data_IF_415996575645
#
_entry.id   IF_415996575645
#
_cell.length_a   1.000
_cell.length_b   1.000
_cell.length_c   1.000
_cell.angle_alpha   90.00
_cell.angle_beta   90.00
_cell.angle_gamma   90.00
#
_symmetry.space_group_name_H-M   'P 1'
#
loop_
_entity.id
_entity.type
_entity.pdbx_description
1 polymer ?
#
# COMPACT_ATOMS: atom_id res chain seq x y z
N UNK A 1 -51.95 -1.80 -25.69
CA UNK A 1 -51.52 -2.35 -25.24
C UNK A 1 -50.03 -2.02 -25.17
N UNK A 2 -49.22 -2.58 -24.18
CA UNK A 2 -48.13 -2.01 -23.37
C UNK A 2 -46.89 -2.21 -24.17
N UNK A 3 -46.76 -0.91 -24.18
CA UNK A 3 -45.50 -0.71 -24.87
C UNK A 3 -44.01 -1.50 -24.33
N UNK A 4 -44.14 -2.56 -24.72
CA UNK A 4 -42.48 -3.16 -24.09
C UNK A 4 -41.08 -2.72 -24.55
N UNK A 5 -41.49 -2.00 -25.79
CA UNK A 5 -39.69 -1.33 -26.16
C UNK A 5 -39.83 0.07 -25.01
N UNK A 6 -40.41 0.75 -25.03
CA UNK A 6 -40.74 2.02 -24.19
C UNK A 6 -40.25 1.56 -22.49
N UNK A 7 -40.54 0.48 -21.89
CA UNK A 7 -40.50 -0.52 -20.78
C UNK A 7 -38.78 -0.74 -20.60
N UNK A 8 -38.66 -1.26 -21.86
CA UNK A 8 -37.24 -1.91 -21.77
C UNK A 8 -36.29 -0.41 -21.52
N UNK A 9 -36.55 0.40 -22.72
CA UNK A 9 -35.63 1.68 -22.67
C UNK A 9 -35.88 2.58 -21.50
N UNK A 10 -36.80 2.79 -20.44
CA UNK A 10 -36.72 3.07 -19.39
C UNK A 10 -36.24 1.91 -18.08
N UNK A 11 -36.24 0.88 -18.09
CA UNK A 11 -35.34 -0.21 -17.35
C UNK A 11 -33.47 0.00 -18.04
N UNK A 12 -33.28 0.49 -19.06
CA UNK A 12 -32.10 0.49 -19.11
C UNK A 12 -31.68 1.90 -18.66
N UNK A 13 -32.60 2.97 -18.54
CA UNK A 13 -32.40 4.15 -18.33
C UNK A 13 -32.13 3.74 -16.81
N UNK A 14 -32.78 3.48 -15.66
CA UNK A 14 -33.14 3.41 -14.67
C UNK A 14 -31.59 2.93 -14.28
N UNK A 15 -31.51 1.53 -15.03
CA UNK A 15 -30.03 0.56 -14.75
C UNK A 15 -28.70 1.38 -14.53
N UNK A 16 -28.13 2.45 -15.79
CA UNK A 16 -27.58 2.96 -16.11
C UNK A 16 -27.20 4.14 -15.37
N UNK A 17 -28.72 4.54 -14.80
CA UNK A 17 -28.28 5.39 -13.20
C UNK A 17 -27.67 4.80 -11.66
N UNK A 18 -28.91 3.83 -12.05
CA UNK A 18 -28.31 3.09 -10.56
C UNK A 18 -27.11 2.42 -10.64
N UNK A 19 -26.51 2.39 -11.57
CA UNK A 19 -24.54 1.99 -11.88
C UNK A 19 -24.20 3.11 -11.92
N UNK A 20 -24.13 4.27 -12.48
CA UNK A 20 -23.85 5.67 -11.97
C UNK A 20 -23.58 5.99 -10.68
N UNK A 21 -24.40 5.72 -9.66
CA UNK A 21 -24.70 6.04 -8.16
C UNK A 21 -24.08 5.38 -7.39
N UNK A 22 -23.70 3.56 -8.31
CA UNK A 22 -22.90 2.96 -7.48
C UNK A 22 -21.51 3.20 -6.94
N UNK A 23 -21.19 3.73 -8.06
CA UNK A 23 -19.57 4.36 -8.20
C UNK A 23 -19.66 5.64 -6.75
N UNK A 24 -19.13 4.84 -5.79
CA UNK A 24 -18.82 5.49 -4.68
C UNK A 24 -17.70 5.79 -4.18
N UNK A 25 -16.80 6.57 -3.45
CA UNK A 25 -15.95 7.20 -3.39
C UNK A 25 -14.32 6.48 -2.56
N UNK A 26 -15.01 5.38 -2.34
CA UNK A 26 -14.46 4.09 -1.73
C UNK A 26 -13.60 3.64 -2.79
N UNK A 27 -14.28 3.56 -4.04
CA UNK A 27 -13.60 2.97 -5.29
C UNK A 27 -12.55 3.46 -5.73
N UNK A 28 -12.44 5.22 -5.47
CA UNK A 28 -11.33 5.47 -5.97
C UNK A 28 -10.20 5.31 -4.86
N UNK A 29 -10.38 5.46 -3.23
CA UNK A 29 -9.64 4.44 -2.50
C UNK A 29 -9.12 3.41 -2.78
N UNK A 30 -9.99 2.07 -3.02
CA UNK A 30 -9.57 0.82 -2.85
C UNK A 30 -8.32 0.57 -4.70
N UNK A 31 -9.11 1.43 -5.61
CA UNK A 31 -8.41 2.10 -7.10
C UNK A 31 -6.78 2.47 -6.75
N UNK A 32 -6.78 3.18 -6.11
CA UNK A 32 -5.93 3.50 -5.64
C UNK A 32 -4.20 3.14 -4.93
N UNK A 33 -4.66 2.46 -3.61
CA UNK A 33 -4.02 1.81 -2.96
C UNK A 33 -3.62 0.01 -3.67
N UNK A 34 -4.24 -0.38 -4.41
CA UNK A 34 -4.20 -1.80 -5.32
C UNK A 34 -3.41 -0.91 -6.54
N UNK A 35 -3.30 0.34 -7.46
CA UNK A 35 -2.38 0.72 -8.29
C UNK A 35 -0.88 0.96 -7.58
N UNK A 36 -1.16 1.82 -5.93
CA UNK A 36 0.12 1.76 -5.45
C UNK A 36 1.39 0.68 -4.74
N UNK A 37 0.57 -0.35 -4.77
CA UNK A 37 0.82 -1.41 -4.48
C UNK A 37 1.29 -2.38 -5.49
N UNK A 38 0.77 -2.43 -7.07
CA UNK A 38 1.02 -2.70 -8.31
C UNK A 38 2.61 -2.27 -8.65
N UNK A 39 2.20 -0.97 -8.46
CA UNK A 39 3.41 0.35 -9.03
C UNK A 39 4.50 -0.27 -8.39
N UNK A 40 4.35 -0.43 -6.82
CA UNK A 40 5.37 -1.17 -5.90
C UNK A 40 6.06 -2.61 -6.22
N UNK A 41 5.29 -2.87 -6.63
CA UNK A 41 6.05 -4.60 -7.09
C UNK A 41 6.58 -4.77 -8.10
N UNK A 42 5.84 -3.69 -9.44
CA UNK A 42 6.79 -3.91 -10.55
C UNK A 42 7.65 -3.02 -10.30
N UNK A 43 8.04 -2.00 -9.59
CA UNK A 43 9.18 -1.04 -9.62
C UNK A 43 10.15 -1.92 -9.14
N UNK A 44 10.21 -3.04 -8.16
CA UNK A 44 10.65 -4.05 -7.08
C UNK A 44 11.14 -4.71 -8.01
N UNK A 45 10.42 -5.49 -8.97
CA UNK A 45 10.84 -6.06 -9.99
C UNK A 45 11.79 -5.80 -11.18
N UNK A 46 11.33 -4.92 -11.66
CA UNK A 46 12.26 -4.09 -12.64
C UNK A 46 13.71 -3.25 -12.01
N UNK A 47 13.57 -2.83 -10.73
CA UNK A 47 14.77 -2.63 -10.21
C UNK A 47 15.79 -3.85 -9.76
N UNK A 48 15.25 -5.46 -9.98
CA UNK A 48 15.98 -6.07 -9.38
C UNK A 48 16.58 -6.80 -11.00
N UNK A 49 15.82 -6.83 -11.91
CA UNK A 49 16.15 -6.65 -13.36
C UNK A 49 17.35 -5.88 -13.85
N UNK A 50 17.07 -4.59 -13.46
CA UNK A 50 18.21 -3.84 -13.59
C UNK A 50 19.47 -3.86 -13.04
N UNK A 51 19.28 -4.26 -11.45
CA UNK A 51 20.54 -4.57 -10.77
C UNK A 51 21.28 -6.23 -11.32
N UNK A 52 20.66 -6.55 -11.88
CA UNK A 52 21.22 -8.32 -12.33
C UNK A 52 21.85 -7.81 -13.79
N UNK A 53 21.38 -6.58 -14.77
CA UNK A 53 22.11 -6.42 -15.98
C UNK A 53 23.36 -5.28 -15.76
N UNK A 54 22.99 -4.81 -14.78
CA UNK A 54 24.18 -3.53 -14.19
C UNK A 54 24.98 -4.43 -13.86
N UNK A 55 24.85 -5.52 -13.23
CA UNK A 55 26.23 -6.08 -12.45
C UNK A 55 27.30 -6.60 -13.54
N UNK A 56 26.76 -6.65 -14.38
CA UNK A 56 27.71 -6.95 -16.12
C UNK A 56 28.90 -6.05 -16.35
N UNK A 57 28.37 -4.39 -15.66
CA UNK A 57 29.40 -3.36 -15.79
C UNK A 57 30.50 -3.02 -14.62
N UNK A 58 29.42 -3.26 -13.36
CA UNK A 58 30.22 -3.37 -12.06
C UNK A 58 29.00 -4.14 -10.75
N UNK A 59 29.40 -5.05 -10.79
CA UNK A 59 29.15 -6.20 -9.31
C UNK A 59 28.93 -5.43 -8.58
N UNK A 60 30.16 -4.74 -7.67
CA UNK A 60 30.42 -4.25 -7.03
C UNK A 60 28.76 -3.14 -6.33
N UNK A 61 28.63 -2.24 -7.65
CA UNK A 61 27.75 -1.15 -6.83
C UNK A 61 26.14 -2.17 -6.49
N UNK A 62 26.05 -3.22 -6.84
CA UNK A 62 24.88 -4.43 -6.39
C UNK A 62 24.70 -4.50 -5.26
N UNK A 63 25.83 -4.66 -4.56
CA UNK A 63 26.52 -5.41 -3.22
C UNK A 63 26.21 -4.26 -2.21
N UNK A 64 26.98 -3.24 -2.69
CA UNK A 64 27.20 -2.25 -1.70
C UNK A 64 26.14 -1.07 -1.54
N UNK A 65 25.36 -1.01 -2.25
CA UNK A 65 23.61 -0.27 -2.24
C UNK A 65 22.30 -1.55 -1.88
N UNK A 66 21.76 -1.25 -0.98
CA UNK A 66 20.54 -2.11 -0.60
C UNK A 66 19.54 -1.49 -1.00
N UNK A 67 19.21 -0.07 -0.89
CA UNK A 67 18.25 0.35 -1.21
C UNK A 67 18.39 0.97 -2.54
N UNK A 68 17.20 0.43 -3.26
CA UNK A 68 17.11 0.02 -4.59
C UNK A 68 16.37 1.46 -5.48
N UNK A 69 15.61 2.89 -4.89
CA UNK A 69 15.59 3.86 -5.25
C UNK A 69 17.08 4.83 -5.11
N UNK A 70 17.82 4.67 -4.74
CA UNK A 70 19.58 5.18 -4.69
C UNK A 70 19.99 4.40 -5.60
N UNK A 71 20.24 2.95 -5.53
CA UNK A 71 20.46 2.31 -6.65
C UNK A 71 20.47 2.94 -8.34
N UNK A 72 19.22 3.04 -8.36
CA UNK A 72 18.15 3.71 -9.68
C UNK A 72 18.91 4.97 -10.02
N UNK A 73 18.82 6.14 -9.01
CA UNK A 73 19.43 7.22 -8.59
C UNK A 73 20.37 6.76 -9.50
N UNK A 74 21.73 6.44 -8.89
CA UNK A 74 23.07 6.20 -9.02
C UNK A 74 23.17 5.99 -10.63
N UNK A 75 22.91 4.74 -10.86
CA UNK A 75 23.00 4.36 -12.38
C UNK A 75 22.40 5.07 -13.40
N UNK A 76 21.52 6.30 -13.00
CA UNK A 76 20.92 7.56 -14.29
C UNK A 76 22.37 8.32 -14.24
N UNK A 77 22.46 8.95 -12.93
CA UNK A 77 23.33 10.15 -12.52
C UNK A 77 24.68 9.98 -13.08
N UNK A 78 25.61 8.96 -12.62
CA UNK A 78 27.28 8.73 -12.90
C UNK A 78 27.55 7.65 -13.72
N UNK A 79 28.62 8.20 -14.13
CA UNK A 79 29.49 7.25 -15.13
C UNK A 79 30.47 6.32 -14.13
N UNK A 80 30.88 4.97 -14.55
CA UNK A 80 31.39 4.48 -14.27
C UNK A 80 32.83 4.92 -13.41
N UNK A 81 33.77 5.81 -14.13
CA UNK A 81 34.80 6.42 -13.13
C UNK A 81 33.90 7.59 -11.73
N UNK A 82 33.02 8.10 -12.12
CA UNK A 82 33.00 8.79 -10.72
C UNK A 82 32.14 7.70 -9.63
N UNK A 83 31.63 6.37 -9.99
CA UNK A 83 31.27 5.86 -9.15
C UNK A 83 32.38 4.84 -8.57
N UNK A 84 33.65 4.83 -9.08
CA UNK A 84 34.74 4.20 -8.73
C UNK A 84 34.78 5.05 -7.43
N UNK A 85 35.16 6.63 -7.96
CA UNK A 85 35.86 7.74 -6.42
C UNK A 85 35.19 7.62 -5.25
N UNK A 86 33.33 7.59 -5.47
CA UNK A 86 32.94 7.28 -4.35
C UNK A 86 32.78 6.20 -3.51
N UNK A 87 32.49 5.40 -3.90
CA UNK A 87 32.57 3.70 -3.84
C UNK A 87 33.72 3.08 -3.37
N UNK A 88 34.83 4.08 -3.68
CA UNK A 88 36.35 3.63 -3.25
C UNK A 88 36.79 2.44 -3.62
N UNK A 89 35.80 2.11 -4.52
CA UNK A 89 36.35 0.61 -5.75
C UNK A 89 37.53 0.89 -6.43
N UNK A 90 38.44 0.15 -6.27
CA UNK A 90 39.87 0.05 -6.78
C UNK A 90 39.94 -0.78 -8.52
N UNK A 91 39.38 -1.64 -8.16
CA UNK A 91 38.79 -2.47 -9.77
C UNK A 91 37.80 -2.84 -9.58
N UNK A 92 37.47 -3.59 -10.61
CA UNK A 92 36.33 -4.15 -10.86
C UNK A 92 36.54 -5.23 -11.77
N UNK A 93 35.56 -6.51 -11.79
CA UNK A 93 35.51 -7.23 -12.18
C UNK A 93 34.56 -7.27 -13.17
N UNK A 94 33.82 -6.05 -13.43
CA UNK A 94 32.69 -6.07 -14.55
C UNK A 94 33.48 -5.53 -15.79
N UNK A 95 32.76 -5.97 -17.00
CA UNK A 95 32.97 -5.72 -18.38
C UNK A 95 32.86 -3.89 -18.09
N UNK A 96 33.44 -3.25 -19.40
CA UNK A 96 33.97 -2.27 -19.93
C UNK A 96 33.15 -1.67 -20.91
N UNK A 97 31.47 -1.66 -20.97
CA UNK A 97 30.30 -1.36 -21.71
C UNK A 97 30.50 -0.39 -22.58
N UNK A 98 30.32 -0.14 -23.58
CA UNK A 98 30.48 0.86 -24.43
C UNK A 98 28.77 1.89 -24.25
N UNK A 99 28.62 2.98 -24.99
CA UNK A 99 27.96 3.85 -24.81
C UNK A 99 26.33 3.40 -25.26
N UNK A 100 26.41 2.66 -26.62
CA UNK A 100 25.60 1.88 -27.04
C UNK A 100 24.94 0.89 -26.02
N UNK A 101 26.09 0.12 -25.30
CA UNK A 101 25.66 -0.88 -24.30
C UNK A 101 24.56 -0.03 -23.04
N UNK A 102 25.41 0.77 -22.90
CA UNK A 102 25.16 1.49 -21.49
C UNK A 102 23.37 2.21 -21.54
N UNK A 103 23.13 2.40 -22.73
CA UNK A 103 21.97 3.69 -23.36
C UNK A 103 20.48 2.91 -22.95
N UNK A 104 20.31 1.32 -23.26
CA UNK A 104 19.08 0.75 -23.17
C UNK A 104 18.79 0.65 -21.48
N UNK A 105 20.42 0.32 -20.64
CA UNK A 105 20.24 0.31 -19.26
C UNK A 105 19.75 1.38 -18.90
N UNK A 106 20.63 2.59 -18.99
CA UNK A 106 20.48 3.48 -18.60
C UNK A 106 18.74 4.33 -18.71
N UNK A 107 17.95 3.78 -20.13
CA UNK A 107 16.70 4.13 -20.07
C UNK A 107 15.69 3.36 -19.43
N UNK A 108 16.30 1.86 -18.93
CA UNK A 108 15.70 1.10 -18.35
C UNK A 108 15.01 1.57 -16.44
N UNK A 109 16.21 2.50 -16.03
CA UNK A 109 16.90 3.20 -15.22
C UNK A 109 15.57 4.20 -14.85
N UNK A 110 15.95 5.32 -15.92
CA UNK A 110 14.75 6.40 -15.76
C UNK A 110 13.38 6.17 -16.10
N UNK A 111 12.74 4.90 -16.64
CA UNK A 111 11.34 3.86 -16.56
C UNK A 111 11.12 3.81 -15.17
N UNK A 112 11.96 3.22 -14.74
CA UNK A 112 12.00 3.18 -13.26
C UNK A 112 11.68 4.13 -12.12
N UNK A 113 12.82 5.10 -12.17
CA UNK A 113 12.24 6.32 -11.93
C UNK A 113 11.11 6.98 -12.12
N UNK A 114 10.48 6.82 -12.97
CA UNK A 114 8.89 7.67 -13.54
C UNK A 114 8.13 7.33 -12.70
N UNK A 115 8.24 5.33 -12.74
CA UNK A 115 7.47 4.38 -11.84
C UNK A 115 7.35 5.20 -10.57
N UNK A 116 8.29 5.22 -9.68
CA UNK A 116 8.81 5.64 -8.36
C UNK A 116 8.03 7.45 -8.04
N UNK A 117 8.33 8.10 -9.01
CA UNK A 117 7.30 9.34 -9.09
C UNK A 117 5.80 9.09 -9.19
N UNK A 118 5.65 8.30 -10.10
CA UNK A 118 3.86 8.22 -9.97
C UNK A 118 3.33 7.70 -8.80
N UNK A 119 4.01 6.50 -8.20
CA UNK A 119 3.39 6.11 -7.15
C UNK A 119 3.58 6.99 -5.75
N UNK A 120 4.48 7.65 -5.96
CA UNK A 120 4.62 8.94 -4.97
C UNK A 120 3.20 9.86 -5.05
N UNK A 121 3.26 10.36 -6.48
CA UNK A 121 2.00 11.25 -6.87
C UNK A 121 0.97 10.37 -6.16
N UNK A 122 0.47 9.06 -6.60
CA UNK A 122 -0.85 8.46 -5.90
C UNK A 122 -1.10 8.49 -4.52
N UNK A 123 0.47 8.47 -3.40
CA UNK A 123 0.33 8.58 -2.07
C UNK A 123 -0.34 9.56 -2.23
N UNK A 124 0.08 10.85 -2.69
CA UNK A 124 -0.64 12.16 -2.04
C UNK A 124 -2.25 12.51 -2.56
N UNK A 125 -2.32 11.73 -3.50
CA UNK A 125 -3.34 12.03 -3.88
C UNK A 125 -4.48 11.05 -2.86
N UNK A 126 -3.71 9.71 -2.68
CA UNK A 126 -4.72 8.99 -1.41
C UNK A 126 -4.77 9.75 -0.35
N UNK A 127 -3.80 10.27 0.34
CA UNK A 127 -3.91 11.40 1.41
C UNK A 127 -5.06 12.19 1.62
N UNK A 128 -5.12 13.38 0.11
CA UNK A 128 -6.21 13.82 0.30
C UNK A 128 -7.20 13.46 -0.04
N UNK A 129 -8.13 12.13 -0.38
CA UNK A 129 -9.33 11.50 -0.73
C UNK A 129 -9.24 11.33 0.91
N UNK A 130 -8.44 10.58 1.75
CA UNK A 130 -8.69 10.11 2.83
C UNK A 130 -8.87 11.27 4.02
N UNK A 131 -7.99 12.45 3.65
CA UNK A 131 -8.69 13.21 4.72
C UNK A 131 -9.60 14.27 4.91
N UNK A 132 -10.33 14.02 3.02
CA UNK A 132 -11.73 14.52 3.12
C UNK A 132 -13.03 13.30 3.39
N UNK A 133 -12.65 12.46 3.16
CA UNK A 133 -13.88 11.15 3.32
C UNK A 133 -14.07 10.71 4.67
N UNK A 134 -12.23 10.39 5.20
CA UNK A 134 -12.42 9.67 6.18
C UNK A 134 -11.72 10.07 6.83
N UNK A 135 -11.74 10.88 7.79
CA UNK A 135 -11.25 11.61 8.53
C UNK A 135 -10.69 10.86 9.84
N UNK A 136 -11.50 10.35 10.25
CA UNK A 136 -11.22 9.53 11.81
C UNK A 136 -10.11 8.51 11.42
N UNK A 137 -10.81 8.12 10.58
CA UNK A 137 -9.47 6.41 9.64
C UNK A 137 -7.99 7.25 9.59
N UNK A 138 -8.45 8.48 9.09
CA UNK A 138 -7.12 8.40 8.54
C UNK A 138 -5.89 8.87 9.77
N UNK A 139 -6.77 9.74 10.57
CA UNK A 139 -5.90 10.13 11.90
C UNK A 139 -5.43 8.59 12.71
N UNK A 140 -6.17 7.98 12.88
CA UNK A 140 -5.83 6.74 14.02
C UNK A 140 -4.79 5.60 13.57
N UNK A 141 -5.03 5.79 11.63
CA UNK A 141 -4.10 4.53 10.97
C UNK A 141 -3.11 5.42 9.99
N UNK A 142 -3.47 6.24 9.71
CA UNK A 142 -2.61 7.35 7.85
C UNK A 142 -3.50 6.22 7.10
N UNK A 143 -3.04 6.94 5.85
CA UNK A 143 -3.78 6.78 4.56
C UNK A 143 -3.74 5.39 4.01
N UNK A 144 -2.11 4.52 4.08
CA UNK A 144 -2.07 3.54 3.52
C UNK A 144 -2.45 2.61 4.17
N UNK A 145 -2.35 2.40 5.29
CA UNK A 145 -2.96 1.21 6.00
C UNK A 145 -4.59 1.33 5.89
N UNK A 146 -5.38 2.80 6.11
CA UNK A 146 -6.64 3.02 6.34
C UNK A 146 -7.11 2.55 4.47
N UNK A 147 -6.57 2.97 3.68
CA UNK A 147 -6.86 2.45 2.40
C UNK A 147 -6.51 0.61 2.15
N UNK A 148 -6.01 0.13 2.91
CA UNK A 148 -5.60 -0.86 2.99
C UNK A 148 -6.66 -2.05 3.48
N UNK A 149 -7.21 -1.55 4.28
CA UNK A 149 -8.05 -1.63 5.30
C UNK A 149 -9.50 -2.07 4.76
N UNK A 150 -9.92 -0.87 3.61
CA UNK A 150 -11.00 -0.57 2.95
C UNK A 150 -11.08 -1.55 1.96
N UNK A 151 -9.98 -1.81 1.14
CA UNK A 151 -9.60 -2.69 -0.10
C UNK A 151 -9.67 -4.07 0.38
N UNK A 152 -9.12 -4.71 1.82
CA UNK A 152 -9.35 -5.86 2.26
C UNK A 152 -11.03 -6.25 2.39
N UNK A 153 -11.63 -5.33 3.21
CA UNK A 153 -13.12 -5.58 3.22
C UNK A 153 -13.92 -5.13 1.98
N UNK A 154 -13.34 -4.22 1.05
CA UNK A 154 -14.09 -4.23 -0.74
C UNK A 154 -15.01 -2.95 -0.58
N UNK A 155 -15.11 -2.69 0.92
CA UNK A 155 -16.07 -1.30 0.97
C UNK A 155 -16.21 -0.40 1.88
N UNK A 156 -16.08 0.60 2.53
CA UNK A 156 -16.26 1.12 3.66
C UNK A 156 -17.30 0.70 4.77
N UNK A 157 -18.58 0.79 3.73
CA UNK A 157 -19.93 0.56 4.41
C UNK A 157 -19.32 -0.70 5.21
N UNK A 158 -18.92 -1.97 4.41
CA UNK A 158 -18.47 -3.36 4.83
C UNK A 158 -17.97 -3.69 5.86
N UNK A 159 -16.94 -2.61 5.27
CA UNK A 159 -15.86 -2.49 7.02
C UNK A 159 -16.02 -1.91 8.38
N UNK A 160 -17.46 -0.79 8.23
CA UNK A 160 -17.96 -0.14 9.18
C UNK A 160 -18.94 -1.04 9.73
N UNK A 161 -19.25 -2.37 9.28
CA UNK A 161 -20.55 -3.42 9.87
C UNK A 161 -19.63 -4.40 10.48
N UNK A 162 -18.17 -4.84 10.06
CA UNK A 162 -17.19 -5.59 10.50
C UNK A 162 -17.44 -5.49 12.13
N UNK A 163 -17.39 -6.88 13.10
CA UNK A 163 -16.62 -6.28 14.65
C UNK A 163 -15.58 -6.06 14.75
N UNK A 164 -14.85 -5.56 15.40
CA UNK A 164 -13.00 -5.15 15.80
C UNK A 164 -12.52 -5.97 15.66
N UNK A 165 -12.96 -7.47 16.34
CA UNK A 165 -12.48 -8.85 16.35
C UNK A 165 -12.28 -9.37 14.76
N UNK A 166 -12.73 -9.48 13.80
CA UNK A 166 -12.61 -9.53 12.14
C UNK A 166 -11.50 -8.36 11.74
N UNK A 167 -11.75 -7.07 12.07
CA UNK A 167 -10.89 -5.86 11.49
C UNK A 167 -9.72 -6.18 12.18
N UNK A 168 -9.14 -6.82 13.18
CA UNK A 168 -7.91 -7.24 13.79
C UNK A 168 -7.21 -8.61 12.82
N UNK A 169 -8.02 -8.77 11.98
CA UNK A 169 -7.87 -10.52 11.62
C UNK A 169 -7.86 -10.04 9.78
N UNK A 170 -7.97 -9.13 9.41
CA UNK A 170 -7.98 -8.89 7.57
C UNK A 170 -6.74 -8.66 7.24
N UNK A 171 -6.62 -9.44 6.05
CA UNK A 171 -5.34 -10.04 5.92
C UNK A 171 -4.84 -11.13 6.23
N UNK A 172 -5.38 -11.62 7.25
CA UNK A 172 -4.44 -13.23 7.84
C UNK A 172 -5.51 -14.32 7.59
N UNK A 173 -6.60 -14.47 6.58
CA UNK A 173 -7.41 -15.20 6.46
C UNK A 173 -6.92 -16.76 6.08
N UNK A 174 -5.85 -16.50 5.52
CA UNK A 174 -5.30 -17.77 4.99
C UNK A 174 -4.85 -18.76 6.66
N UNK A 175 -4.36 -17.99 7.39
CA UNK A 175 -4.26 -18.19 8.52
C UNK A 175 -5.02 -18.72 9.68
N UNK A 176 -6.51 -17.72 9.58
CA UNK A 176 -7.12 -17.73 10.17
C UNK A 176 -8.20 -19.30 9.85
N UNK A 177 -8.19 -19.46 8.78
CA UNK A 177 -8.95 -20.91 7.92
C UNK A 177 -7.73 -21.69 8.42
N UNK A 178 -6.86 -21.98 8.15
CA UNK A 178 -5.85 -22.79 8.65
C UNK A 178 -5.93 -23.31 10.32
N UNK A 179 -6.34 -22.59 11.43
CA UNK A 179 -6.71 -22.50 12.26
C UNK A 179 -7.86 -23.15 12.46
N UNK A 180 -9.05 -22.47 12.06
CA UNK A 180 -10.62 -23.08 12.51
C UNK A 180 -10.29 -24.64 11.52
N UNK A 181 -9.61 -25.10 10.52
CA UNK A 181 -9.57 -26.26 9.74
C UNK A 181 -8.83 -27.19 10.83
N UNK A 182 -7.53 -26.92 11.37
CA UNK A 182 -6.39 -28.00 11.70
C UNK A 182 -6.08 -27.88 13.02
N UNK A 183 -7.06 -26.90 13.82
CA UNK A 183 -6.77 -26.16 15.31
C UNK A 183 -5.95 -25.78 15.35
N UNK A 184 -4.67 -25.44 14.25
CA UNK A 184 -3.52 -24.35 14.85
C UNK A 184 -3.17 -23.61 15.50
N UNK A 185 -2.19 -22.95 15.87
CA UNK A 185 -2.08 -21.72 16.67
C UNK A 185 -3.10 -20.30 15.98
N UNK A 186 -4.08 -19.95 16.27
CA UNK A 186 -4.98 -18.80 15.48
C UNK A 186 -4.04 -17.51 15.20
N UNK A 187 -3.41 -16.85 14.32
CA UNK A 187 -3.16 -15.44 14.04
C UNK A 187 -4.05 -14.58 15.09
N UNK A 188 -2.38 -13.70 15.43
CA UNK A 188 -3.03 -12.61 16.36
C UNK A 188 -3.45 -11.01 15.53
N UNK A 189 -2.76 -10.88 14.61
CA UNK A 189 -3.11 -9.30 13.64
C UNK A 189 -3.02 -10.19 12.53
N UNK A 190 -4.06 -9.51 11.51
CA UNK A 190 -3.15 -9.19 9.68
C UNK A 190 -2.99 -8.15 9.75
N UNK A 191 -3.33 -7.36 8.45
CA UNK A 191 -2.44 -5.76 7.67
C UNK A 191 -2.28 -5.02 9.21
N UNK A 192 -3.49 -5.15 10.08
CA UNK A 192 -3.10 -3.87 11.28
C UNK A 192 -1.64 -4.45 11.98
N UNK A 193 -0.73 -5.33 11.54
CA UNK A 193 0.56 -5.01 12.05
C UNK A 193 1.36 -4.21 10.74
N UNK A 194 1.13 -3.58 10.20
CA UNK A 194 1.44 -2.68 9.25
C UNK A 194 1.38 -1.35 10.32
N UNK A 195 1.08 -1.37 11.34
CA UNK A 195 0.81 -0.20 12.27
C UNK A 195 1.82 0.23 13.34
N UNK A 196 2.56 1.79 13.36
CA UNK A 196 4.00 1.82 13.51
C UNK A 196 3.49 1.31 15.12
N UNK A 197 2.39 1.74 15.82
CA UNK A 197 2.45 1.31 17.33
C UNK A 197 2.72 -0.35 17.60
N UNK A 198 2.17 -1.49 16.79
CA UNK A 198 1.77 -3.01 16.72
C UNK A 198 3.06 -3.38 16.21
N UNK A 199 3.81 -2.50 15.28
CA UNK A 199 5.49 -3.21 14.55
C UNK A 199 6.53 -3.13 15.83
N UNK A 200 6.26 -2.01 16.39
CA UNK A 200 7.43 -1.62 17.24
C UNK A 200 7.31 -2.84 18.94
N UNK A 201 6.01 -2.89 18.99
CA UNK A 201 5.80 -3.65 20.05
C UNK A 201 6.47 -4.86 20.43
N UNK A 202 6.91 -5.26 20.92
CA UNK A 202 7.49 -6.68 21.46
C UNK A 202 6.00 -7.86 21.67
N UNK A 203 6.98 -9.18 20.83
CA UNK A 203 6.37 -10.26 20.29
C UNK A 203 5.02 -11.01 21.27
N UNK A 204 5.43 -10.74 22.31
CA UNK A 204 4.19 -10.60 23.43
C UNK A 204 3.30 -9.90 23.76
N UNK A 205 3.38 -8.36 23.71
CA UNK A 205 2.31 -7.64 23.65
C UNK A 205 1.36 -7.60 22.08
N UNK A 206 2.11 -7.91 20.76
CA UNK A 206 1.44 -7.35 20.12
C UNK A 206 0.26 -7.43 19.55
N UNK A 207 0.11 -8.53 20.53
CA UNK A 207 -1.70 -9.05 20.15
C UNK A 207 -2.85 -9.06 21.11
N UNK A 208 -1.87 -7.92 22.36
CA UNK A 208 -2.61 -6.88 22.87
C UNK A 208 -3.03 -5.45 22.46
N UNK A 209 -1.90 -5.39 21.48
CA UNK A 209 -1.70 -4.10 20.67
C UNK A 209 -2.50 -4.12 19.60
N UNK A 210 -2.50 -4.66 19.04
CA UNK A 210 -3.47 -5.39 17.86
C UNK A 210 -4.93 -5.42 17.85
N UNK A 211 -4.98 -5.51 19.29
CA UNK A 211 -7.14 -5.81 19.63
C UNK A 211 -7.18 -4.45 19.85
N UNK A 212 -6.35 -3.64 20.29
CA UNK A 212 -6.53 -2.11 20.85
C UNK A 212 -6.61 -0.82 19.66
N UNK A 213 -5.87 -1.34 18.73
CA UNK A 213 -5.74 -0.58 17.90
C UNK A 213 -7.06 -1.12 17.05
N UNK A 214 -7.38 -2.17 16.67
CA UNK A 214 -8.72 -2.54 16.13
C UNK A 214 -10.10 -2.35 16.49
N UNK A 215 -9.71 -1.68 18.05
CA UNK A 215 -10.96 -1.46 18.45
C UNK A 215 -11.39 -0.12 18.04
N UNK A 216 -10.23 0.81 18.33
CA UNK A 216 -10.53 2.18 17.66
C UNK A 216 -10.47 2.83 16.14
N UNK A 217 -9.93 1.85 15.81
CA UNK A 217 -10.15 1.72 14.03
C UNK A 217 -11.60 1.24 13.60
N UNK A 218 -12.11 0.48 14.33
CA UNK A 218 -13.43 -0.13 14.56
C UNK A 218 -14.81 0.99 14.82
N UNK A 219 -14.29 2.20 15.75
CA UNK A 219 -15.02 3.03 15.91
C UNK A 219 -14.63 3.95 15.50
N UNK A 220 -13.54 4.74 14.80
CA UNK A 220 -13.50 5.48 13.82
C UNK A 220 -13.81 5.40 12.35
N UNK A 221 -13.80 4.04 11.67
CA UNK A 221 -14.82 3.80 10.56
C UNK A 221 -16.16 3.32 10.47
N UNK A 222 -16.92 3.51 11.99
CA UNK A 222 -18.11 3.88 11.94
C UNK A 222 -18.90 5.35 11.69
N UNK A 223 -17.87 6.33 12.63
CA UNK A 223 -17.49 7.42 13.03
C UNK A 223 -17.42 7.67 11.53
N UNK A 224 -16.85 7.88 10.93
CA UNK A 224 -17.00 7.97 9.83
C UNK A 224 -17.89 7.73 8.50
N UNK A 225 -17.89 6.68 8.24
CA UNK A 225 -19.40 5.84 7.78
C UNK A 225 -20.57 6.78 7.97
N UNK A 226 -21.08 6.67 9.33
CA UNK A 226 -22.56 7.40 10.03
C UNK A 226 -22.52 9.05 10.15
N UNK A 227 -21.20 9.35 9.23
CA UNK A 227 -21.27 10.55 9.53
C UNK A 227 -20.93 11.45 10.51
N UNK A 228 -20.54 10.90 11.96
CA UNK A 228 -20.32 11.73 13.21
C UNK A 228 -19.22 12.47 13.35
N UNK A 229 -19.03 13.33 14.13
CA UNK A 229 -18.09 13.99 14.90
C UNK A 229 -16.86 13.70 14.37
N UNK A 230 -15.40 14.17 14.01
CA UNK A 230 -14.68 13.89 14.29
C UNK A 230 -13.95 13.69 16.28
N UNK A 231 -13.32 12.79 16.17
CA UNK A 231 -13.49 12.18 17.44
C UNK A 231 -11.61 11.38 17.33
N UNK A 232 -11.04 11.59 15.71
CA UNK A 232 -9.25 10.72 16.10
C UNK A 232 -8.66 11.16 17.26
N UNK A 233 -8.47 13.08 17.31
CA UNK A 233 -7.48 12.77 18.42
C UNK A 233 -7.76 12.35 20.01
N UNK A 234 -8.89 12.22 20.37
CA UNK A 234 -9.45 11.40 21.31
C UNK A 234 -8.85 9.87 21.32
N UNK A 235 -9.39 9.24 20.15
CA UNK A 235 -8.85 8.02 19.66
C UNK A 235 -6.97 7.56 19.72
N UNK A 236 -6.60 8.56 19.21
CA UNK A 236 -5.31 8.41 19.14
C UNK A 236 -4.61 8.69 20.86
N UNK A 237 -5.16 9.63 21.68
CA UNK A 237 -5.04 9.72 23.09
C UNK A 237 -5.58 8.12 23.70
N UNK A 238 -6.54 7.84 23.69
CA UNK A 238 -6.73 6.68 24.72
C UNK A 238 -6.26 5.28 23.74
N UNK A 239 -5.27 5.28 22.83
CA UNK A 239 -5.14 4.36 22.24
C UNK A 239 -3.03 4.35 22.92
N UNK A 240 -2.42 5.81 22.78
CA UNK A 240 -1.26 5.76 23.67
C UNK A 240 -1.13 5.78 24.89
N UNK A 241 -2.33 5.79 25.87
CA UNK A 241 -2.13 5.75 27.33
C UNK A 241 -2.38 4.24 27.34
N UNK A 242 -3.43 3.06 26.48
CA UNK A 242 -3.28 1.80 26.83
C UNK A 242 -2.25 1.12 26.19
N UNK A 243 -1.43 1.66 25.50
CA UNK A 243 0.15 1.03 25.10
C UNK A 243 1.36 1.31 25.81
N UNK A 244 1.44 2.41 26.75
CA UNK A 244 2.41 2.68 27.47
C UNK A 244 2.42 1.21 28.94
#
# INVERSE_FOLDING_TARGET
MVDFESIRNKSIISAKKDIRESISEDNYIINAINNIDELTKTANTLTKRLRDWYALCLPELSKRIADNETFVKLVISKDRKELFQELKIKESMGKDLDKRELKPVKELALQIKSIYSLRDELKKYLETIMSSYCKNLFSVTGALLGAKLIEEAGSLKRLAMMPSSTVQLLGAEKALFRHLKTGARPPKHGTILQHTLVSSAKKNVRGRAARSVADKISMAVKTDYFKGKFIGDRLNKELEEKLR
#
